data_IF_594520482208
#
_entry.id   IF_594520482208
#
_cell.length_a   1.000
_cell.length_b   1.000
_cell.length_c   1.000
_cell.angle_alpha   90.00
_cell.angle_beta   90.00
_cell.angle_gamma   90.00
#
_symmetry.space_group_name_H-M   'P 1'
#
loop_
_entity.id
_entity.type
_entity.pdbx_description
1 polymer ?
#
# COMPACT_ATOMS: atom_id res chain seq x y z
N UNK A 1 25.09 39.04 -44.37
CA UNK A 1 23.74 38.87 -44.26
C UNK A 1 22.67 38.83 -45.14
N UNK A 2 21.98 37.38 -45.76
CA UNK A 2 21.39 36.62 -44.80
C UNK A 2 20.53 37.11 -43.68
N UNK A 3 18.79 37.08 -43.75
CA UNK A 3 18.29 35.82 -44.33
C UNK A 3 17.10 36.35 -44.74
N UNK A 4 16.03 35.12 -45.68
CA UNK A 4 15.24 35.27 -46.71
C UNK A 4 13.59 34.69 -45.88
N UNK A 5 12.80 35.61 -46.13
CA UNK A 5 11.32 34.90 -46.25
C UNK A 5 10.84 34.01 -45.41
N UNK A 6 9.91 33.35 -44.78
CA UNK A 6 9.34 32.09 -44.55
C UNK A 6 7.86 31.82 -43.94
N UNK A 7 7.00 31.10 -44.44
CA UNK A 7 5.28 31.29 -43.81
C UNK A 7 5.24 30.13 -43.78
N UNK A 8 5.03 29.33 -42.46
CA UNK A 8 4.25 27.73 -42.10
C UNK A 8 3.66 27.93 -40.56
N UNK A 9 3.02 27.16 -39.97
CA UNK A 9 1.98 26.39 -40.62
C UNK A 9 1.48 25.69 -38.65
N UNK A 10 0.28 25.94 -38.72
CA UNK A 10 -1.43 25.91 -38.32
C UNK A 10 -1.46 24.21 -38.04
N UNK A 11 -0.93 23.44 -38.41
CA UNK A 11 -1.98 22.24 -38.25
C UNK A 11 -1.12 21.50 -37.22
N UNK A 12 -1.70 22.53 -35.73
CA UNK A 12 -1.28 22.30 -34.34
C UNK A 12 -1.98 20.76 -34.04
N UNK A 13 -1.26 19.21 -34.90
CA UNK A 13 -1.33 17.93 -34.16
C UNK A 13 -0.24 17.54 -33.17
N UNK A 14 -0.10 17.58 -32.24
CA UNK A 14 0.47 16.49 -31.60
C UNK A 14 -0.18 15.22 -30.91
N UNK A 15 0.31 13.98 -30.96
CA UNK A 15 -0.34 12.71 -30.63
C UNK A 15 -0.60 11.91 -29.57
N UNK A 16 -1.31 11.38 -29.56
CA UNK A 16 -2.10 10.66 -27.96
C UNK A 16 -0.71 10.00 -28.14
N UNK A 17 -0.36 10.00 -26.72
CA UNK A 17 0.62 8.66 -26.01
C UNK A 17 0.06 7.77 -25.65
N UNK A 18 -0.47 6.83 -25.68
CA UNK A 18 -0.73 5.58 -24.96
C UNK A 18 0.26 4.24 -24.50
N UNK A 19 -0.23 3.97 -23.34
CA UNK A 19 0.49 3.23 -22.73
C UNK A 19 1.63 3.01 -22.24
N UNK A 20 1.67 3.41 -20.88
CA UNK A 20 3.45 2.91 -20.14
C UNK A 20 3.34 1.34 -19.77
N UNK A 21 3.42 0.27 -20.07
CA UNK A 21 3.25 -1.22 -20.18
C UNK A 21 4.28 -1.53 -18.93
N UNK A 22 4.07 -1.50 -17.25
CA UNK A 22 5.49 -1.90 -16.48
C UNK A 22 4.91 -3.84 -16.07
N UNK A 23 4.67 -4.54 -17.45
CA UNK A 23 5.03 -6.03 -16.99
C UNK A 23 6.19 -5.91 -16.21
N UNK A 24 6.30 -6.86 -14.72
CA UNK A 24 7.88 -7.26 -14.62
C UNK A 24 7.37 -8.02 -13.60
N UNK A 25 7.62 -9.78 -14.29
CA UNK A 25 7.00 -11.02 -13.27
C UNK A 25 8.45 -11.48 -12.77
N UNK A 26 8.63 -12.01 -11.42
CA UNK A 26 8.90 -13.06 -10.71
C UNK A 26 10.60 -13.33 -10.77
N UNK A 27 10.99 -12.66 -9.56
CA UNK A 27 11.76 -13.55 -8.79
C UNK A 27 12.06 -12.60 -7.26
N UNK A 28 12.89 -13.61 -6.26
CA UNK A 28 12.74 -14.72 -5.77
C UNK A 28 12.73 -15.32 -4.15
N UNK A 29 12.37 -16.41 -4.24
CA UNK A 29 12.58 -16.97 -2.86
C UNK A 29 14.01 -17.17 -2.21
N UNK A 30 14.00 -16.54 -1.22
CA UNK A 30 15.02 -16.72 -0.49
C UNK A 30 14.56 -16.78 1.01
N UNK A 31 14.52 -17.82 1.43
CA UNK A 31 14.42 -18.62 2.73
C UNK A 31 16.25 -18.77 2.74
N UNK A 32 16.48 -18.16 3.88
CA UNK A 32 17.87 -18.71 4.55
C UNK A 32 17.87 -18.35 6.27
N UNK A 33 18.61 -19.09 7.08
CA UNK A 33 18.76 -18.96 8.14
C UNK A 33 18.13 -17.65 9.38
N UNK A 34 17.88 -18.48 10.20
CA UNK A 34 17.90 -18.06 11.89
C UNK A 34 19.40 -17.17 12.50
N UNK A 35 19.27 -16.17 11.86
CA UNK A 35 20.29 -15.58 12.81
C UNK A 35 19.30 -14.44 14.09
N UNK A 36 19.24 -14.65 15.23
CA UNK A 36 18.53 -13.50 16.17
C UNK A 36 18.64 -12.17 15.82
N UNK A 37 17.47 -12.36 14.82
CA UNK A 37 17.67 -10.95 14.28
C UNK A 37 16.67 -10.20 14.94
N UNK A 38 17.33 -9.00 15.32
CA UNK A 38 16.16 -7.71 15.50
C UNK A 38 15.37 -7.32 14.68
N UNK A 39 13.83 -8.22 15.11
CA UNK A 39 12.89 -7.97 14.13
C UNK A 39 12.65 -5.93 14.26
N UNK A 40 13.05 -5.32 13.16
CA UNK A 40 12.53 -4.37 12.85
C UNK A 40 11.47 -4.39 12.61
N UNK A 41 10.67 -3.30 13.60
CA UNK A 41 9.37 -3.13 13.13
C UNK A 41 8.76 -2.18 12.08
N UNK A 42 7.93 -2.37 11.51
CA UNK A 42 7.25 -1.23 10.80
C UNK A 42 6.13 -0.66 11.55
N UNK A 43 6.34 0.62 10.83
CA UNK A 43 4.77 1.80 11.16
C UNK A 43 3.89 1.36 10.70
N UNK A 44 3.19 0.09 10.79
CA UNK A 44 1.77 0.10 10.60
C UNK A 44 0.75 1.07 10.57
N UNK A 45 0.73 2.44 11.14
CA UNK A 45 0.23 3.28 11.02
C UNK A 45 -0.11 4.03 9.68
N UNK A 46 1.09 3.38 8.81
CA UNK A 46 0.98 3.82 7.70
C UNK A 46 -0.33 3.06 6.51
N UNK A 47 -1.09 2.12 7.41
CA UNK A 47 -2.36 1.52 6.80
C UNK A 47 -3.05 2.30 7.10
N UNK A 48 -4.10 3.19 6.58
CA UNK A 48 -5.45 3.59 7.16
C UNK A 48 -6.29 2.94 7.78
N UNK A 49 -6.99 3.94 8.76
CA UNK A 49 -7.71 2.81 10.19
C UNK A 49 -6.73 2.29 11.25
N UNK A 50 -5.42 1.96 10.91
CA UNK A 50 -4.47 1.50 12.00
C UNK A 50 -4.14 2.95 12.61
N UNK A 51 -5.05 3.31 13.73
CA UNK A 51 -4.15 3.40 15.38
C UNK A 51 -3.13 3.38 15.74
N UNK A 52 -2.25 4.27 17.25
CA UNK A 52 -1.49 3.40 17.75
C UNK A 52 -1.84 2.45 18.42
N UNK A 53 -2.96 2.50 19.00
CA UNK A 53 -3.98 0.95 19.98
C UNK A 53 -4.13 -0.38 18.68
N UNK A 54 -4.12 0.40 17.77
CA UNK A 54 -4.77 -0.85 16.94
C UNK A 54 -3.22 -1.65 16.57
N UNK A 55 -2.11 -0.46 16.31
CA UNK A 55 -0.75 -1.03 16.16
C UNK A 55 -0.04 -1.97 17.19
N UNK A 56 -0.60 -1.34 18.33
CA UNK A 56 0.18 -1.92 19.70
C UNK A 56 -0.88 -3.48 19.71
N UNK A 57 -1.66 -3.71 19.24
CA UNK A 57 -2.66 -5.14 19.34
C UNK A 57 -1.81 -6.07 18.41
N UNK A 58 -1.95 -5.71 17.31
CA UNK A 58 -1.04 -6.01 15.71
C UNK A 58 -0.02 -6.72 16.58
N UNK A 59 0.61 -5.80 17.10
CA UNK A 59 2.50 -6.01 17.74
C UNK A 59 2.26 -7.39 18.84
N UNK A 60 1.11 -7.11 19.75
CA UNK A 60 1.30 -8.44 20.98
C UNK A 60 0.59 -9.60 20.01
N UNK A 61 0.15 -9.60 18.89
CA UNK A 61 0.11 -11.11 18.02
C UNK A 61 0.96 -11.47 17.26
N UNK A 62 2.43 -10.68 17.01
CA UNK A 62 3.53 -10.74 16.52
C UNK A 62 3.05 -10.66 14.67
N UNK A 63 1.87 -9.48 14.76
CA UNK A 63 1.98 -8.73 13.17
C UNK A 63 2.87 -7.49 13.75
N UNK A 64 4.19 -7.38 13.34
CA UNK A 64 5.36 -6.53 13.47
C UNK A 64 5.48 -5.58 12.20
N UNK A 65 5.60 -6.41 11.06
CA UNK A 65 5.61 -5.91 9.69
C UNK A 65 4.74 -5.23 8.78
N UNK A 66 4.68 -4.47 7.81
CA UNK A 66 3.52 -4.71 6.48
C UNK A 66 3.91 -5.99 5.69
N UNK A 67 4.99 -6.51 5.78
CA UNK A 67 5.22 -7.70 4.66
C UNK A 67 4.16 -8.85 5.59
N UNK A 68 4.01 -9.02 7.10
CA UNK A 68 3.15 -9.98 7.76
C UNK A 68 1.80 -9.64 7.74
N UNK A 69 1.52 -8.02 8.11
CA UNK A 69 0.32 -7.79 8.00
C UNK A 69 -0.75 -8.45 6.52
N UNK A 70 0.02 -8.13 5.37
CA UNK A 70 -0.53 -8.04 4.31
C UNK A 70 -0.96 -9.92 3.91
N UNK A 71 -0.11 -10.41 4.96
CA UNK A 71 0.10 -11.96 4.61
C UNK A 71 -1.27 -12.82 5.72
N UNK A 72 -1.57 -11.67 7.05
CA UNK A 72 -2.55 -12.13 7.43
C UNK A 72 -3.76 -11.76 7.06
N UNK A 73 -5.16 -13.04 7.56
CA UNK A 73 -6.46 -12.88 6.30
C UNK A 73 -7.32 -11.90 7.44
N UNK A 74 -8.01 -11.34 6.65
CA UNK A 74 -9.13 -10.07 7.05
C UNK A 74 -9.36 -10.77 8.34
N UNK A 75 -10.18 -12.12 8.21
CA UNK A 75 -10.69 -12.82 9.32
C UNK A 75 -9.93 -12.87 10.74
N UNK A 76 -8.46 -13.03 10.47
CA UNK A 76 -7.88 -12.90 11.85
C UNK A 76 -7.47 -12.13 11.98
N UNK A 77 -7.68 -10.84 11.74
CA UNK A 77 -7.06 -9.43 12.15
C UNK A 77 -8.83 -9.28 12.83
N UNK A 78 -9.56 -9.54 12.24
CA UNK A 78 -10.86 -8.89 13.39
C UNK A 78 -10.98 -9.74 14.19
N UNK A 79 -10.69 -10.83 14.24
CA UNK A 79 -10.42 -11.58 15.61
C UNK A 79 -9.67 -11.35 16.41
N UNK A 80 -8.83 -10.58 16.22
CA UNK A 80 -7.60 -9.75 17.12
C UNK A 80 -8.30 -8.57 17.39
N UNK A 81 -8.87 -7.74 16.94
CA UNK A 81 -10.07 -6.48 17.40
C UNK A 81 -11.37 -6.92 17.89
N UNK A 82 -11.89 -8.26 18.02
CA UNK A 82 -12.84 -8.61 18.57
C UNK A 82 -12.63 -9.21 20.08
N UNK A 83 -11.33 -9.89 20.45
CA UNK A 83 -10.76 -9.68 21.34
C UNK A 83 -9.90 -9.27 22.15
N UNK A 84 -9.92 -7.67 21.44
CA UNK A 84 -9.56 -6.87 22.39
C UNK A 84 -10.73 -5.77 22.81
N UNK A 85 -12.24 -6.32 22.59
CA UNK A 85 -13.05 -5.80 23.02
C UNK A 85 -14.15 -4.48 22.14
N UNK A 86 -14.83 -3.89 22.78
CA UNK A 86 -16.19 -3.29 22.08
C UNK A 86 -15.73 -2.09 21.54
N UNK A 87 -14.34 -1.42 21.98
CA UNK A 87 -13.88 -0.10 21.47
C UNK A 87 -13.51 -0.12 19.94
N UNK A 88 -12.98 -1.62 19.78
CA UNK A 88 -12.11 -1.92 18.60
C UNK A 88 -13.60 -2.13 17.23
N UNK A 89 -14.75 -2.18 17.34
CA UNK A 89 -16.14 -2.75 16.47
C UNK A 89 -16.02 -1.97 15.23
N UNK A 90 -15.17 -0.33 15.44
CA UNK A 90 -15.53 0.73 14.45
C UNK A 90 -14.16 0.39 13.40
N UNK A 91 -13.64 -0.56 13.29
CA UNK A 91 -12.54 -0.36 12.79
C UNK A 91 -12.63 -1.37 11.80
N UNK A 92 -12.09 -1.19 10.66
CA UNK A 92 -12.65 -2.44 9.54
C UNK A 92 -11.43 -2.83 8.56
N UNK A 93 -11.17 -4.32 8.67
CA UNK A 93 -9.59 -4.61 8.58
C UNK A 93 -9.89 -4.98 7.08
N UNK A 94 -11.05 -4.24 6.54
CA UNK A 94 -11.12 -5.51 5.01
C UNK A 94 -9.56 -4.82 3.90
N UNK A 95 -9.04 -3.53 4.14
CA UNK A 95 -8.74 -3.36 3.15
C UNK A 95 -7.02 -3.56 3.48
N UNK A 96 -6.58 -3.07 4.80
CA UNK A 96 -5.42 -3.23 5.57
C UNK A 96 -4.43 -4.50 5.21
N UNK A 97 -4.63 -5.75 4.91
CA UNK A 97 -4.00 -6.53 4.26
C UNK A 97 -3.23 -6.11 2.30
N UNK A 98 -4.00 -5.46 2.05
CA UNK A 98 -3.72 -4.72 0.71
C UNK A 98 -3.20 -3.58 0.56
N UNK A 99 -3.44 -2.54 1.52
CA UNK A 99 -2.60 -1.25 1.70
C UNK A 99 -0.96 -1.52 2.62
N UNK A 100 -0.89 -2.60 3.45
CA UNK A 100 0.24 -3.35 3.72
C UNK A 100 0.99 -4.03 2.87
N UNK A 101 0.49 -4.60 1.82
CA UNK A 101 1.14 -5.25 0.67
C UNK A 101 1.65 -4.22 -0.31
N UNK A 102 1.59 -2.67 -0.33
CA UNK A 102 1.69 -1.77 -0.66
C UNK A 102 3.16 -1.23 -0.22
N UNK A 103 2.63 -1.06 1.09
CA UNK A 103 3.56 -0.49 1.95
C UNK A 103 4.99 -1.12 2.42
N UNK A 104 4.95 -2.42 2.05
CA UNK A 104 5.84 -3.63 1.97
C UNK A 104 6.00 -3.42 0.90
N UNK A 105 6.18 -2.81 0.08
CA UNK A 105 7.23 -3.15 -1.47
C UNK A 105 7.36 -1.83 -1.85
N UNK A 106 7.57 -0.63 -0.75
CA UNK A 106 7.66 0.56 -0.96
C UNK A 106 7.07 1.58 -2.20
N UNK A 107 5.83 0.71 -2.60
CA UNK A 107 4.58 1.60 -3.72
C UNK A 107 4.04 2.82 -2.89
N UNK A 108 4.42 4.07 -2.36
CA UNK A 108 3.54 4.87 -1.73
C UNK A 108 2.67 5.70 -2.38
N UNK A 109 3.37 5.95 -4.09
CA UNK A 109 2.60 6.72 -4.80
C UNK A 109 1.41 5.34 -5.22
N UNK A 110 0.92 4.45 -4.92
CA UNK A 110 0.12 3.35 -5.28
C UNK A 110 -0.68 3.20 -3.95
N UNK A 111 -0.30 3.38 -2.84
CA UNK A 111 -0.90 3.11 -1.49
C UNK A 111 -1.62 4.38 -1.52
N UNK A 112 -1.25 5.94 -1.55
CA UNK A 112 -1.64 7.45 -1.82
C UNK A 112 -2.89 6.96 -2.25
N UNK A 113 -2.88 6.63 -3.93
CA UNK A 113 -4.10 6.58 -4.75
C UNK A 113 -5.15 5.76 -3.96
N UNK A 114 -4.39 4.63 -3.51
CA UNK A 114 -5.40 3.76 -2.72
C UNK A 114 -6.08 4.24 -1.93
N UNK A 115 -5.69 5.00 -0.89
CA UNK A 115 -6.37 5.38 0.36
C UNK A 115 -7.11 7.24 0.16
N UNK A 116 -6.86 7.41 -1.07
CA UNK A 116 -7.22 8.49 -2.09
C UNK A 116 -8.89 8.24 -2.58
N UNK A 117 -9.08 6.84 -2.30
CA UNK A 117 -10.01 5.98 -3.06
C UNK A 117 -11.00 5.61 -1.81
N UNK A 118 -10.26 5.58 -0.74
CA UNK A 118 -10.78 4.77 0.46
C UNK A 118 -11.89 6.02 1.57
N UNK A 119 -12.62 5.71 1.68
CA UNK A 119 -13.40 6.78 2.93
C UNK A 119 -13.22 5.99 4.50
N UNK A 120 -12.22 6.37 4.81
CA UNK A 120 -11.39 5.77 6.16
C UNK A 120 -11.15 4.44 6.42
N UNK A 121 -10.55 4.20 5.23
CA UNK A 121 -10.26 2.92 5.20
C UNK A 121 -11.16 1.69 4.51
N UNK A 122 -12.01 1.99 4.21
CA UNK A 122 -13.59 1.54 3.45
C UNK A 122 -13.51 1.48 2.09
N UNK A 123 -13.85 1.05 1.07
CA UNK A 123 -14.17 0.92 0.03
C UNK A 123 -15.39 1.44 -0.16
N UNK A 124 -15.64 2.67 -0.78
CA UNK A 124 -17.19 3.58 -0.56
C UNK A 124 -17.94 2.97 -1.50
N UNK A 125 -19.39 3.12 -1.11
CA UNK A 125 -20.29 2.12 -1.00
C UNK A 125 -21.11 2.58 -2.62
#
# INVERSE_FOLDING_TARGET
>A
MFIKLGIWDKDGRLKQAKTSTIKKKGDSKKTTAKKAAVVKKDDLKKVEGIGPKIESLLNAEGIFTWAKLAKTSVKKIQSILDAAGPRYRMAKPDTWPQQAALAAKGQWDELEKLQDYLDGGKTPK
#
